data_IF_334391271384
#
_entry.id   IF_334391271384
#
_cell.length_a   1.000
_cell.length_b   1.000
_cell.length_c   1.000
_cell.angle_alpha   90.00
_cell.angle_beta   90.00
_cell.angle_gamma   90.00
#
_symmetry.space_group_name_H-M   'P 1'
#
loop_
_entity.id
_entity.type
_entity.pdbx_description
1 polymer ?
#
# COMPACT_ATOMS: atom_id res chain seq x y z
N UNK A 1 -5.87 1.74 -16.09
CA UNK A 1 -7.09 1.73 -16.88
C UNK A 1 -7.57 0.75 -17.63
N UNK A 2 -6.80 -0.12 -18.35
CA UNK A 2 -7.48 -1.40 -18.93
C UNK A 2 -7.74 -2.22 -18.09
N UNK A 3 -7.46 -2.42 -16.91
CA UNK A 3 -7.05 -3.44 -15.62
C UNK A 3 -8.67 -3.13 -14.46
N UNK A 4 -9.30 -1.48 -14.65
CA UNK A 4 -10.08 -0.82 -14.29
C UNK A 4 -11.15 -0.99 -15.00
N UNK A 5 -10.84 -0.79 -16.40
CA UNK A 5 -12.23 -1.27 -17.36
C UNK A 5 -12.56 -2.38 -17.24
N UNK A 6 -11.44 -3.78 -17.36
CA UNK A 6 -11.68 -5.37 -17.65
C UNK A 6 -12.51 -5.55 -15.31
N UNK A 7 -12.31 -4.68 -14.83
CA UNK A 7 -12.57 -5.63 -13.71
C UNK A 7 -14.27 -4.70 -13.65
N UNK A 8 -14.67 -3.85 -13.89
CA UNK A 8 -15.88 -2.46 -14.07
C UNK A 8 -16.35 -4.08 -15.35
N UNK A 9 -16.39 -4.29 -16.21
CA UNK A 9 -16.83 -5.38 -17.18
C UNK A 9 -17.62 -6.43 -16.54
N UNK A 10 -16.27 -7.37 -15.63
CA UNK A 10 -16.28 -8.23 -15.04
C UNK A 10 -17.62 -8.47 -13.80
N UNK A 11 -17.87 -7.12 -13.28
CA UNK A 11 -18.38 -6.97 -12.01
C UNK A 11 -20.32 -6.56 -12.76
N UNK A 12 -19.87 -6.21 -13.87
CA UNK A 12 -21.11 -5.91 -14.89
C UNK A 12 -21.94 -7.25 -15.25
N UNK A 13 -21.11 -8.08 -15.44
CA UNK A 13 -21.12 -9.42 -15.89
C UNK A 13 -21.79 -10.62 -14.97
N UNK A 14 -21.53 -9.53 -13.35
CA UNK A 14 -21.52 -10.96 -12.38
C UNK A 14 -20.46 -12.09 -12.35
N UNK A 15 -19.65 -12.05 -12.64
CA UNK A 15 -18.47 -12.73 -13.06
C UNK A 15 -17.59 -13.37 -11.80
N UNK A 16 -17.62 -14.87 -11.49
CA UNK A 16 -16.81 -15.69 -10.49
C UNK A 16 -15.48 -14.63 -9.53
N UNK A 17 -14.74 -14.09 -10.89
CA UNK A 17 -13.55 -13.81 -10.46
C UNK A 17 -13.78 -12.51 -9.98
N UNK A 18 -14.82 -11.50 -10.61
CA UNK A 18 -14.83 -10.28 -10.26
C UNK A 18 -14.53 -9.28 -9.55
N UNK A 19 -14.81 -10.06 -8.32
CA UNK A 19 -13.89 -9.50 -7.11
C UNK A 19 -12.38 -9.35 -7.18
N UNK A 20 -11.48 -10.24 -7.01
CA UNK A 20 -10.23 -10.33 -7.59
C UNK A 20 -10.24 -9.64 -8.15
N UNK A 21 -11.06 -9.54 -9.71
CA UNK A 21 -9.98 -8.31 -10.71
C UNK A 21 -10.36 -6.70 -10.20
N UNK A 22 -11.63 -6.65 -9.15
CA UNK A 22 -11.80 -5.06 -9.15
C UNK A 22 -10.57 -4.73 -7.60
N UNK A 23 -9.91 -6.09 -7.09
CA UNK A 23 -9.05 -5.90 -5.87
C UNK A 23 -7.49 -5.60 -6.72
N UNK A 24 -7.29 -6.70 -7.44
CA UNK A 24 -6.31 -6.11 -8.36
C UNK A 24 -6.32 -4.88 -8.92
N UNK A 25 -6.93 -4.62 -10.06
CA UNK A 25 -7.65 -3.03 -10.41
C UNK A 25 -7.05 -1.88 -9.58
N UNK A 26 -7.79 -2.12 -8.08
CA UNK A 26 -7.28 -1.33 -7.12
C UNK A 26 -6.01 -1.11 -6.61
N UNK A 27 -5.26 -2.14 -6.62
CA UNK A 27 -3.88 -2.16 -6.33
C UNK A 27 -3.04 -1.39 -7.77
N UNK A 28 -3.40 -1.80 -9.09
CA UNK A 28 -2.35 -1.53 -10.14
C UNK A 28 -2.79 0.20 -10.21
N UNK A 29 -3.89 0.55 -9.78
CA UNK A 29 -3.99 2.10 -9.86
C UNK A 29 -3.49 2.85 -9.38
N UNK A 30 -3.84 2.40 -7.97
CA UNK A 30 -3.41 3.47 -6.92
C UNK A 30 -1.46 3.27 -6.73
N UNK A 31 -1.14 2.41 -7.16
CA UNK A 31 0.70 2.41 -7.59
C UNK A 31 0.85 3.29 -8.24
N UNK A 32 -0.12 2.93 -9.37
CA UNK A 32 0.47 4.00 -10.72
C UNK A 32 -0.01 5.45 -10.36
N UNK A 33 -0.93 5.60 -9.68
CA UNK A 33 -1.37 7.14 -9.22
C UNK A 33 -0.11 7.57 -8.23
N UNK A 34 0.28 6.99 -7.41
CA UNK A 34 1.46 7.32 -6.59
C UNK A 34 2.86 7.51 -7.26
N UNK A 35 3.14 6.82 -8.52
CA UNK A 35 4.16 7.07 -9.39
C UNK A 35 3.96 8.39 -10.16
N UNK A 36 3.11 8.57 -10.77
CA UNK A 36 2.41 9.96 -11.57
C UNK A 36 2.87 11.21 -10.44
N UNK A 37 1.98 10.87 -9.67
CA UNK A 37 2.11 12.51 -8.68
C UNK A 37 3.47 12.77 -8.10
N UNK A 38 4.12 11.59 -7.46
CA UNK A 38 5.70 11.85 -7.37
C UNK A 38 6.39 12.31 -8.70
N UNK A 39 6.22 11.55 -10.22
CA UNK A 39 6.82 12.17 -11.53
C UNK A 39 6.83 13.72 -12.10
N UNK A 40 4.76 14.43 -11.79
CA UNK A 40 4.72 15.48 -11.41
C UNK A 40 5.14 16.47 -10.53
N UNK A 41 5.75 16.25 -9.12
CA UNK A 41 6.54 16.96 -8.32
C UNK A 41 7.96 16.91 -8.58
N UNK A 42 8.29 15.85 -9.46
CA UNK A 42 9.81 15.94 -9.91
C UNK A 42 9.96 17.39 -10.94
N UNK A 43 8.73 16.94 -11.82
CA UNK A 43 8.87 17.84 -13.00
C UNK A 43 8.68 19.38 -12.56
N UNK A 44 7.89 19.54 -12.03
CA UNK A 44 7.76 20.86 -11.21
C UNK A 44 8.84 21.61 -10.54
N UNK A 45 9.47 20.49 -9.55
CA UNK A 45 10.90 21.53 -8.56
C UNK A 45 10.17 21.41 -8.02
N UNK A 46 10.68 22.80 -6.80
CA UNK A 46 10.19 23.46 -5.57
C UNK A 46 8.78 24.07 -5.55
N UNK A 47 8.48 24.11 -6.49
CA UNK A 47 7.01 25.19 -7.20
C UNK A 47 5.97 23.77 -6.54
N UNK A 48 5.90 22.75 -6.87
CA UNK A 48 4.85 21.69 -6.62
C UNK A 48 4.89 21.44 -5.30
N UNK A 49 5.60 21.72 -4.09
CA UNK A 49 5.34 21.85 -2.79
C UNK A 49 4.66 23.38 -2.44
N UNK A 50 4.53 23.87 -3.05
CA UNK A 50 3.69 25.33 -3.04
C UNK A 50 2.37 25.40 -3.40
N UNK A 51 1.78 26.35 -2.81
CA UNK A 51 0.08 27.17 -2.96
C UNK A 51 -0.21 27.08 -4.41
N UNK A 52 0.74 27.23 -5.11
CA UNK A 52 0.31 27.63 -6.76
C UNK A 52 0.70 26.27 -7.74
N UNK A 53 0.65 25.39 -6.86
CA UNK A 53 0.47 23.91 -7.97
C UNK A 53 -0.12 22.34 -7.06
N UNK A 54 -0.88 22.17 -7.23
CA UNK A 54 -1.49 21.32 -6.17
C UNK A 54 -1.32 19.70 -6.05
N UNK A 55 -0.01 19.34 -7.11
CA UNK A 55 0.87 18.37 -7.09
C UNK A 55 1.06 17.70 -5.29
N UNK A 56 1.15 18.36 -4.13
CA UNK A 56 1.37 17.95 -3.05
C UNK A 56 0.32 17.66 -2.99
N UNK A 57 -0.79 17.96 -2.70
CA UNK A 57 -2.01 17.49 -2.38
C UNK A 57 -2.56 16.26 -3.13
N UNK A 58 -2.07 16.07 -4.09
CA UNK A 58 -2.69 14.87 -4.95
C UNK A 58 -1.86 13.53 -4.42
N UNK A 59 -0.16 14.01 -4.69
CA UNK A 59 0.91 12.61 -3.28
C UNK A 59 0.22 12.60 -2.36
N UNK A 60 -0.51 13.16 -1.27
CA UNK A 60 -0.99 13.32 0.10
C UNK A 60 -2.40 11.98 -0.30
N UNK A 61 -3.02 12.07 -1.35
CA UNK A 61 -4.41 11.39 -1.46
C UNK A 61 -3.96 10.41 -2.28
N UNK A 62 -2.50 10.09 -3.08
CA UNK A 62 -2.62 8.92 -3.49
C UNK A 62 -1.62 8.08 -3.07
N UNK A 63 -1.45 8.61 -1.57
CA UNK A 63 -0.44 8.09 -0.89
C UNK A 63 -1.42 6.93 0.38
N UNK A 64 -2.33 7.84 0.55
CA UNK A 64 -3.89 7.07 1.44
C UNK A 64 -4.84 6.38 0.75
N UNK A 65 -5.14 6.56 -0.61
CA UNK A 65 -5.44 5.42 -1.73
C UNK A 65 -4.92 4.01 -1.40
N UNK A 66 -3.53 4.26 -1.66
CA UNK A 66 -2.65 3.14 -1.30
C UNK A 66 -2.93 2.51 -0.37
N UNK A 67 -2.90 3.15 0.82
CA UNK A 67 -2.41 2.07 1.98
C UNK A 67 -4.21 1.74 1.84
N UNK A 68 -5.30 1.93 1.64
CA UNK A 68 -6.83 1.69 1.62
C UNK A 68 -6.89 0.51 0.63
N UNK A 69 -5.75 0.50 -0.72
CA UNK A 69 -5.81 -0.64 -1.47
C UNK A 69 -4.71 -1.19 -1.65
N UNK A 70 -3.82 -0.83 -0.77
CA UNK A 70 -2.31 -1.79 -1.75
C UNK A 70 -1.84 -2.04 -0.26
N UNK A 71 -2.26 -2.00 1.23
CA UNK A 71 -2.15 -2.73 2.34
C UNK A 71 -1.77 -4.25 1.77
N UNK A 72 -0.22 -4.69 2.49
CA UNK A 72 -0.17 -6.20 2.24
C UNK A 72 -1.06 -7.23 3.13
N UNK A 73 -1.49 -6.34 4.25
CA UNK A 73 -2.28 -6.91 5.49
C UNK A 73 -3.59 -7.55 4.87
N UNK A 74 -4.12 -7.46 3.47
CA UNK A 74 -5.35 -8.22 3.01
C UNK A 74 -5.04 -9.51 1.83
N UNK A 75 -3.69 -9.67 1.73
CA UNK A 75 -3.50 -10.73 0.80
C UNK A 75 -2.28 -11.71 1.23
N UNK A 76 -1.60 -11.33 2.74
CA UNK A 76 -0.79 -11.80 3.47
C UNK A 76 -1.81 -13.00 4.04
N UNK A 77 -2.37 -14.13 3.12
CA UNK A 77 -2.15 -16.15 3.75
C UNK A 77 -0.97 -16.18 4.30
N UNK A 78 -1.08 -15.99 5.73
CA UNK A 78 0.20 -16.81 6.82
C UNK A 78 -0.33 -18.32 6.33
N UNK A 79 -0.20 -19.06 6.25
CA UNK A 79 -0.29 -20.54 5.68
C UNK A 79 -0.18 -21.45 7.52
N UNK A 80 0.50 -20.46 8.44
CA UNK A 80 0.49 -20.76 9.43
C UNK A 80 -0.48 -20.80 10.69
N UNK A 81 -0.56 -21.25 11.56
CA UNK A 81 -1.30 -21.54 13.11
C UNK A 81 -0.78 -20.40 13.67
N UNK A 82 -1.69 -19.26 14.48
CA UNK A 82 -1.32 -18.39 14.67
C UNK A 82 -0.19 -17.98 15.81
N UNK A 83 -0.19 -19.65 16.86
CA UNK A 83 0.97 -19.71 17.88
C UNK A 83 2.37 -19.31 16.86
N UNK A 84 2.28 -19.33 15.26
CA UNK A 84 4.14 -19.77 14.96
C UNK A 84 4.62 -17.88 14.58
N UNK A 85 3.32 -17.40 14.74
CA UNK A 85 4.04 -15.86 14.74
C UNK A 85 5.15 -15.59 15.64
N UNK A 86 6.45 -15.31 15.52
CA UNK A 86 7.12 -14.56 16.21
C UNK A 86 7.00 -13.21 16.98
N UNK A 87 6.80 -13.50 18.35
CA UNK A 87 6.61 -12.73 19.18
C UNK A 87 7.30 -11.70 19.25
N UNK A 88 7.03 -10.22 19.91
CA UNK A 88 8.20 -9.16 19.65
C UNK A 88 9.24 -9.95 20.74
N UNK A 89 10.53 -9.81 20.36
CA UNK A 89 11.80 -10.36 20.86
C UNK A 89 11.83 -9.03 22.14
N UNK A 90 11.53 -9.48 23.28
CA UNK A 90 11.87 -8.56 24.70
C UNK A 90 12.84 -9.29 25.30
N UNK A 91 14.15 -8.48 24.55
CA UNK A 91 15.50 -8.47 25.27
C UNK A 91 15.09 -8.23 27.09
N UNK A 92 14.78 -9.49 27.71
CA UNK A 92 15.12 -9.88 29.20
C UNK A 92 16.25 -8.57 29.29
N UNK A 93 15.97 -7.75 30.20
CA UNK A 93 16.80 -7.05 31.10
C UNK A 93 18.29 -8.31 31.75
N UNK A 94 19.60 -7.64 31.62
CA UNK A 94 20.74 -8.60 31.95
C UNK A 94 20.37 -9.11 33.45
N UNK A 95 20.61 -10.16 33.82
CA UNK A 95 20.06 -10.60 35.27
C UNK A 95 21.36 -9.90 35.86
N UNK A 96 21.04 -9.01 37.20
CA UNK A 96 22.41 -9.02 38.30
C UNK A 96 22.95 -9.37 38.81
N UNK A 97 24.38 -9.22 38.00
CA UNK A 97 25.66 -10.12 38.27
C UNK A 97 26.32 -10.74 37.50
N UNK A 98 25.95 -10.69 36.09
CA UNK A 98 27.03 -11.31 34.84
C UNK A 98 28.14 -10.35 34.91
N UNK A 99 29.67 -10.96 34.98
CA UNK A 99 30.68 -10.45 35.27
C UNK A 99 30.84 -9.47 33.25
N UNK A 100 31.05 -8.25 33.63
CA UNK A 100 31.45 -7.78 31.95
C UNK A 100 32.86 -8.56 31.26
N UNK A 101 32.52 -8.65 30.42
CA UNK A 101 33.79 -9.39 29.72
C UNK A 101 34.14 -8.28 28.71
#
# INVERSE_FOLDING_TARGET
TSAARHAAAQLAAGAPDAKSAVELAAFACADAFVKICADAIQMHGGIAFTWNHPAHLYLRRARADAQLFGAPAFHREFPGPAWSRPGPQWQSPPAPGSPAH
#
